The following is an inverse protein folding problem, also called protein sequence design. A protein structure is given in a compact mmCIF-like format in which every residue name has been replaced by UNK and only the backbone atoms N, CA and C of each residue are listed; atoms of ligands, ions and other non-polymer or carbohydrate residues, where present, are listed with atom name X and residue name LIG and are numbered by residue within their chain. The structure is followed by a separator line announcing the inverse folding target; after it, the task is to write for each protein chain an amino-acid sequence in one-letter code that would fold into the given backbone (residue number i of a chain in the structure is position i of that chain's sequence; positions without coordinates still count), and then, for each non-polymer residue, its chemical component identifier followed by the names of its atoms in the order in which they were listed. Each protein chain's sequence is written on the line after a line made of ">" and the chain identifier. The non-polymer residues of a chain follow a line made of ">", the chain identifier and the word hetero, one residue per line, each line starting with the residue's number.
data_IF_369711426574
#
_entry.id   IF_369711426574
#
_cell.length_a   1.000
_cell.length_b   1.000
_cell.length_c   1.000
_cell.angle_alpha   90.00
_cell.angle_beta   90.00
_cell.angle_gamma   90.00
#
_symmetry.space_group_name_H-M   'P 1'
#
loop_
_entity.id
_entity.type
_entity.pdbx_description
1 polymer ?
#
# COMPACT_ATOMS: atom_id res chain seq x y z
N UNK A 1 10.14 -7.93 -5.05
CA UNK A 1 10.12 -6.40 -5.81
C UNK A 1 8.79 -6.19 -6.54
N UNK A 2 7.91 -6.19 -5.77
CA UNK A 2 6.63 -4.97 -6.23
C UNK A 2 7.20 -3.55 -6.16
N UNK A 3 6.77 -2.56 -7.01
CA UNK A 3 6.70 -1.48 -7.02
C UNK A 3 5.64 -0.89 -7.79
N UNK A 4 5.18 0.28 -7.70
CA UNK A 4 4.53 1.29 -8.53
C UNK A 4 4.54 1.47 -9.98
N UNK A 5 6.20 1.34 -10.40
CA UNK A 5 7.17 1.66 -11.30
C UNK A 5 6.71 0.30 -12.44
N UNK A 6 6.24 -0.76 -11.66
CA UNK A 6 6.20 -2.19 -12.42
C UNK A 6 4.75 -2.41 -12.59
N UNK A 7 3.95 -1.28 -12.37
CA UNK A 7 2.45 -1.11 -12.81
C UNK A 7 1.85 -0.68 -13.39
N UNK A 8 1.35 -1.35 -14.51
CA UNK A 8 0.47 -0.46 -15.82
C UNK A 8 -1.13 -0.64 -15.25
N UNK A 9 -1.49 0.52 -16.47
CA UNK A 9 -2.71 0.55 -16.52
C UNK A 9 -3.29 1.02 -17.37
N UNK A 10 -3.96 -0.44 -17.86
CA UNK A 10 -4.87 -0.83 -19.51
C UNK A 10 -5.85 0.54 -19.86
N UNK A 11 -6.60 0.50 -20.92
CA UNK A 11 -7.68 1.53 -21.39
C UNK A 11 -8.81 1.75 -20.58
N UNK A 12 -9.10 0.28 -19.74
CA UNK A 12 -9.97 0.35 -18.31
C UNK A 12 -9.38 0.42 -17.03
N UNK A 13 -8.33 0.81 -17.23
CA UNK A 13 -7.56 1.30 -15.49
C UNK A 13 -7.65 0.09 -15.12
N UNK A 14 -7.18 -1.10 -15.67
CA UNK A 14 -7.17 -2.62 -14.76
C UNK A 14 -5.27 -2.47 -14.65
N UNK A 15 -5.17 -2.67 -13.19
CA UNK A 15 -3.56 -2.96 -13.12
C UNK A 15 -2.78 -4.45 -13.65
N UNK A 16 -1.68 -4.33 -14.45
CA UNK A 16 -0.69 -5.03 -14.85
C UNK A 16 0.60 -4.99 -14.23
N UNK A 17 0.80 -6.34 -13.67
CA UNK A 17 2.54 -6.57 -12.86
C UNK A 17 3.08 -6.64 -14.18
N UNK A 18 4.41 -5.83 -14.57
CA UNK A 18 5.48 -6.57 -15.10
C UNK A 18 6.52 -6.50 -14.62
N UNK A 19 8.06 -6.68 -14.90
CA UNK A 19 9.16 -6.35 -14.26
C UNK A 19 9.76 -7.72 -13.92
N UNK A 20 8.95 -8.85 -13.98
CA UNK A 20 9.26 -10.36 -13.86
C UNK A 20 11.25 -10.92 -14.40
N UNK A 21 11.66 -10.29 -15.11
CA UNK A 21 13.17 -10.38 -15.79
C UNK A 21 14.05 -9.30 -14.54
N UNK A 22 13.49 -8.93 -13.69
CA UNK A 22 14.35 -8.32 -12.68
C UNK A 22 14.55 -8.97 -11.58
N UNK A 23 13.42 -10.14 -11.00
CA UNK A 23 13.47 -10.97 -9.79
C UNK A 23 14.62 -11.58 -9.57
N UNK A 24 15.73 -10.82 -8.98
CA UNK A 24 16.75 -11.29 -8.50
C UNK A 24 16.30 -12.79 -7.51
N UNK A 25 16.63 -13.83 -7.48
CA UNK A 25 16.30 -14.82 -6.22
C UNK A 25 17.00 -14.44 -4.91
N UNK A 26 16.15 -13.45 -4.22
CA UNK A 26 16.60 -12.86 -2.96
C UNK A 26 16.07 -14.15 -1.72
N UNK A 27 17.10 -13.90 -0.96
CA UNK A 27 16.80 -15.12 0.37
C UNK A 27 16.08 -14.72 1.13
N UNK A 28 15.10 -13.89 0.72
CA UNK A 28 14.40 -13.44 1.99
C UNK A 28 12.74 -12.83 1.01
N UNK A 29 11.40 -13.15 1.39
CA UNK A 29 10.70 -12.79 0.54
C UNK A 29 10.34 -11.51 1.14
N UNK A 30 10.85 -10.43 0.31
CA UNK A 30 9.84 -9.18 0.77
C UNK A 30 9.05 -8.84 0.53
N UNK A 31 7.98 -9.53 -0.67
CA UNK A 31 7.38 -8.70 -1.53
C UNK A 31 5.74 -8.50 -0.79
N UNK A 32 5.46 -8.96 0.37
CA UNK A 32 4.54 -8.25 1.25
C UNK A 32 4.60 -7.08 1.64
N UNK A 33 6.06 -6.88 2.11
CA UNK A 33 6.10 -5.46 2.40
C UNK A 33 6.53 -4.32 1.54
N UNK A 34 6.87 -5.14 0.47
CA UNK A 34 6.92 -3.82 -1.02
C UNK A 34 5.63 -3.76 -1.43
N UNK A 35 4.37 -4.64 -0.98
CA UNK A 35 2.67 -4.31 -1.49
C UNK A 35 1.93 -3.58 -0.25
N UNK A 36 2.96 -3.69 0.44
CA UNK A 36 2.26 -2.62 1.75
C UNK A 36 2.68 -1.21 1.24
N UNK A 37 3.91 -1.21 1.00
CA UNK A 37 4.86 -0.03 0.37
C UNK A 37 3.62 0.58 -1.02
N UNK A 38 3.88 -0.43 -1.89
CA UNK A 38 2.24 0.13 -2.27
C UNK A 38 1.21 0.35 -2.35
N UNK A 39 0.70 -0.25 -1.38
CA UNK A 39 -0.97 0.08 -0.92
C UNK A 39 -0.87 1.77 -0.07
N UNK A 40 0.61 2.02 0.20
CA UNK A 40 0.20 3.48 0.72
C UNK A 40 0.60 4.29 -0.06
N UNK A 41 1.16 4.26 -1.43
CA UNK A 41 1.33 5.00 -2.47
C UNK A 41 0.02 5.05 -3.13
N UNK A 42 -0.39 4.69 -3.37
CA UNK A 42 -2.05 4.63 -3.49
C UNK A 42 -2.69 5.41 -2.96
N UNK A 43 -2.87 5.32 -1.24
CA UNK A 43 -3.71 6.15 -0.05
C UNK A 43 -3.34 7.46 -0.26
N UNK A 44 -1.82 7.58 0.02
CA UNK A 44 -0.96 9.03 -0.23
C UNK A 44 -1.12 9.88 -1.41
N UNK A 45 -1.37 9.34 -2.15
CA UNK A 45 -1.10 9.64 -3.59
C UNK A 45 0.72 10.09 -3.70
N UNK A 46 1.50 9.62 -3.02
CA UNK A 46 2.83 9.77 -2.69
C UNK A 46 3.93 8.59 -2.73
N UNK A 47 5.24 8.86 -3.26
CA UNK A 47 5.69 7.73 -2.81
C UNK A 47 6.55 7.84 -1.40
N UNK A 48 6.41 6.82 -1.38
CA UNK A 48 6.66 5.65 0.01
C UNK A 48 8.05 5.25 0.37
N UNK A 49 8.71 5.78 1.19
CA UNK A 49 10.24 5.91 2.12
C UNK A 49 10.19 5.00 3.26
N UNK A 50 11.04 3.91 4.35
CA UNK A 50 11.19 3.63 5.06
C UNK A 50 10.74 4.78 6.11
N UNK A 51 11.25 6.28 6.31
CA UNK A 51 10.90 6.90 7.50
C UNK A 51 8.88 7.25 7.06
N UNK A 52 8.77 7.53 5.55
CA UNK A 52 7.00 8.02 5.72
C UNK A 52 6.16 6.34 5.59
N UNK A 53 6.64 5.00 6.14
CA UNK A 53 5.66 4.20 5.97
C UNK A 53 5.52 3.96 7.75
N UNK A 54 6.69 4.47 8.41
CA UNK A 54 6.62 4.42 9.49
C UNK A 54 5.78 5.73 10.41
N UNK A 55 5.82 6.58 9.68
CA UNK A 55 5.10 8.03 10.11
C UNK A 55 3.88 7.56 9.61
N UNK A 56 3.23 6.57 8.56
CA UNK A 56 2.03 6.54 8.05
C UNK A 56 1.39 5.30 9.29
N UNK A 57 1.91 4.43 9.62
CA UNK A 57 1.61 3.28 10.44
C UNK A 57 1.43 4.21 11.61
N UNK A 58 1.81 5.36 12.04
CA UNK A 58 1.61 5.97 13.17
C UNK A 58 0.34 6.57 12.90
N UNK A 59 0.18 7.78 12.10
CA UNK A 59 -1.44 8.03 12.03
C UNK A 59 -2.35 7.41 11.96
N UNK A 60 -2.58 6.26 11.00
CA UNK A 60 -2.95 5.42 11.00
C UNK A 60 -3.63 4.79 12.48
N UNK A 61 -2.96 4.09 13.26
CA UNK A 61 -2.96 3.47 14.61
C UNK A 61 -3.02 4.36 15.10
N UNK A 62 -2.93 5.63 15.28
CA UNK A 62 -3.22 7.03 16.06
C UNK A 62 -5.17 7.80 15.58
N UNK A 63 -5.62 6.82 14.35
CA UNK A 63 -7.01 7.10 13.85
C UNK A 63 -6.40 8.48 13.25
N UNK A 64 -5.55 8.80 12.92
CA UNK A 64 -5.44 10.52 12.16
C UNK A 64 -5.16 10.18 10.44
N UNK A 65 -6.10 8.62 10.17
CA UNK A 65 -6.24 8.32 8.62
C UNK A 65 -6.07 9.60 7.47
N UNK A 66 -7.14 10.52 8.03
CA UNK A 66 -7.28 11.77 6.99
C UNK A 66 -6.59 12.63 6.97
N UNK A 67 -5.45 12.70 7.49
CA UNK A 67 -4.15 12.94 7.63
C UNK A 67 -2.85 12.90 6.31
N UNK A 68 -3.49 11.63 5.96
CA UNK A 68 -1.97 11.11 5.06
C UNK A 68 -3.03 10.69 3.73
N UNK A 69 -3.95 11.25 3.95
CA UNK A 69 -5.06 10.29 2.66
C UNK A 69 -4.25 11.69 1.16
N UNK A 70 -3.94 11.01 0.00
CA UNK A 70 -4.22 11.97 -1.12
C UNK A 70 -5.80 12.92 -0.94
N UNK A 71 -4.73 14.54 -0.82
CA UNK A 71 -5.72 15.59 -0.91
C UNK A 71 -6.85 15.65 -2.01
N UNK A 72 -6.39 15.04 -3.31
CA UNK A 72 -6.83 14.74 -4.70
C UNK A 72 -8.08 14.04 -4.43
N UNK A 73 -8.38 12.99 -3.72
CA UNK A 73 -9.75 12.17 -3.21
C UNK A 73 -10.41 12.63 -2.42
N UNK A 74 -10.05 13.85 -1.80
CA UNK A 74 -11.26 14.90 -1.39
C UNK A 74 -11.82 13.80 -0.28
N UNK A 75 -11.08 13.55 0.69
CA UNK A 75 -11.31 12.87 1.79
C UNK A 75 -13.09 12.71 2.30
N UNK A 76 -12.86 14.07 2.91
CA UNK A 76 -14.07 14.63 3.64
C UNK A 76 -15.62 14.80 2.89
N UNK A 77 -15.28 15.10 1.82
CA UNK A 77 -16.54 14.89 0.98
C UNK A 77 -16.81 13.24 0.43
N UNK A 78 -16.21 12.61 0.14
CA UNK A 78 -16.84 10.66 -0.40
C UNK A 78 -17.22 10.42 0.81
N UNK A 79 -18.54 9.73 0.30
CA UNK A 79 -19.12 8.81 0.87
C UNK A 79 -18.57 8.12 1.80
N UNK A 80 -19.80 7.57 2.95
CA UNK A 80 -19.19 6.66 3.84
C UNK A 80 -18.27 5.61 3.48
N UNK A 81 -19.36 4.91 2.88
CA UNK A 81 -18.90 3.46 2.07
C UNK A 81 -17.15 3.95 1.54
N UNK A 82 -16.92 4.92 0.86
CA UNK A 82 -15.72 5.07 0.16
C UNK A 82 -14.38 4.98 0.89
N UNK A 83 -15.05 6.26 2.34
CA UNK A 83 -13.61 6.59 3.39
C UNK A 83 -13.51 5.32 3.95
N UNK A 84 -14.39 4.66 4.18
CA UNK A 84 -14.59 3.05 5.23
C UNK A 84 -13.95 2.09 3.74
N UNK A 85 -13.74 1.81 2.61
CA UNK A 85 -12.97 1.39 1.81
C UNK A 85 -11.54 2.07 1.86
N UNK A 86 -10.85 3.18 1.88
CA UNK A 86 -9.86 3.81 1.99
C UNK A 86 -9.16 3.23 3.33
N UNK A 87 -10.19 3.29 4.61
CA UNK A 87 -9.75 2.81 5.74
C UNK A 87 -9.28 1.14 5.41
N UNK A 88 -9.85 0.55 4.91
CA UNK A 88 -9.38 -1.07 4.69
C UNK A 88 -8.10 -1.01 4.06
N UNK A 89 -8.23 -0.29 3.14
CA UNK A 89 -6.73 -0.22 2.48
C UNK A 89 -5.78 -0.21 3.26
N UNK A 90 -6.00 0.84 3.39
CA UNK A 90 -4.90 1.49 5.05
C UNK A 90 -4.63 0.48 6.01
N UNK A 91 -5.30 -0.28 6.65
CA UNK A 91 -5.51 -1.89 7.56
C UNK A 91 -4.50 -2.80 7.07
N UNK A 92 -4.69 -2.98 5.38
CA UNK A 92 -4.10 -4.37 4.69
C UNK A 92 -2.73 -3.53 5.36
N UNK A 93 -2.81 -2.85 4.38
CA UNK A 93 -0.59 -2.03 4.58
C UNK A 93 -0.42 -2.11 5.38
N UNK A 94 -0.83 -1.70 6.80
CA UNK A 94 -0.55 -2.16 8.20
C UNK A 94 -0.20 -3.10 8.65
N UNK A 95 -1.19 -3.96 8.23
CA UNK A 95 -0.91 -5.82 8.54
C UNK A 95 0.36 -5.92 7.70
N UNK A 96 0.02 -5.82 6.29
CA UNK A 96 1.45 -6.57 5.60
C UNK A 96 3.05 -5.58 6.28
N UNK A 97 3.09 -4.53 6.64
CA UNK A 97 4.12 -4.32 7.12
C UNK A 97 4.18 -5.06 8.72
N UNK A 98 3.91 -4.96 9.56
CA UNK A 98 3.50 -5.65 11.13
C UNK A 98 3.55 -7.16 11.13
N UNK A 99 3.47 -7.91 9.78
CA UNK A 99 2.94 -9.54 9.73
C UNK A 99 3.74 -9.77 8.33
N UNK A 100 4.13 -9.64 7.57
CA UNK A 100 4.88 -9.52 6.24
C UNK A 100 6.31 -10.12 6.47
N UNK A 101 6.84 -10.19 7.37
CA UNK A 101 8.22 -10.67 7.58
C UNK A 101 8.06 -11.69 8.43
N UNK A 102 7.17 -11.91 9.21
CA UNK A 102 6.93 -13.49 9.93
C UNK A 102 6.17 -14.25 9.24
N UNK A 103 6.00 -14.20 8.07
CA UNK A 103 5.71 -15.36 7.26
C UNK A 103 4.29 -16.17 7.51
N UNK A 104 3.53 -15.14 8.98
CA UNK A 104 1.76 -15.57 9.03
C UNK A 104 0.58 -14.73 8.01
N UNK A 105 1.58 -13.72 7.25
CA UNK A 105 0.37 -13.04 6.75
C UNK A 105 1.24 -13.14 5.40
N UNK A 106 0.86 -13.54 4.02
CA UNK A 106 1.32 -14.06 2.87
C UNK A 106 0.13 -13.46 2.14
N UNK A 107 0.61 -12.91 0.29
CA UNK A 107 -0.23 -12.38 -0.52
C UNK A 107 -1.55 -13.01 -0.31
N UNK A 108 -1.75 -14.32 -0.34
CA UNK A 108 -2.91 -14.67 -0.72
C UNK A 108 -4.24 -14.78 0.85
N UNK A 109 -3.71 -14.06 1.70
CA UNK A 109 -4.92 -13.90 2.82
C UNK A 109 -5.54 -12.82 3.05
#
# INVERSE_FOLDING_TARGET
>A
NVASGYIFLDEDFQAKVTGFGLQRKQRIDTSVYDFAVLLLEIVTGSKQREDTVTQALQKIRSGKLEEIVDPALYFHEQPVAFREQIGLVADIATRCVLFGGDGKFGMVD
#
